data_IF_067713530872
#
_entry.id   IF_067713530872
#
_cell.length_a   1.000
_cell.length_b   1.000
_cell.length_c   1.000
_cell.angle_alpha   90.00
_cell.angle_beta   90.00
_cell.angle_gamma   90.00
#
_symmetry.space_group_name_H-M   'P 1'
#
loop_
_entity.id
_entity.type
_entity.pdbx_description
1 polymer ?
#
# COMPACT_ATOMS: atom_id res chain seq x y z
N UNK A 1 -10.83 12.50 -12.96
CA UNK A 1 -9.75 11.56 -12.71
C UNK A 1 -8.60 11.47 -13.49
N UNK A 2 -7.52 11.99 -12.44
CA UNK A 2 -5.94 11.85 -12.94
C UNK A 2 -5.82 10.79 -13.93
N UNK A 3 -4.76 11.33 -14.57
CA UNK A 3 -3.44 10.30 -15.35
C UNK A 3 -2.65 9.91 -14.57
N UNK A 4 -1.97 11.14 -14.08
CA UNK A 4 -0.52 10.68 -12.88
C UNK A 4 -0.96 11.21 -11.73
N UNK A 5 -0.14 10.64 -10.58
CA UNK A 5 -0.40 11.04 -9.38
C UNK A 5 0.71 10.90 -8.60
N UNK A 6 1.12 12.00 -7.91
CA UNK A 6 2.03 12.08 -7.09
C UNK A 6 1.85 11.15 -5.78
N UNK A 7 2.94 10.85 -4.54
CA UNK A 7 2.70 10.11 -3.88
C UNK A 7 4.22 9.89 -3.18
N UNK A 8 3.72 10.22 -1.64
CA UNK A 8 5.24 9.82 -0.94
C UNK A 8 4.82 8.54 -0.46
N UNK A 9 5.87 8.13 -0.35
CA UNK A 9 5.88 6.51 0.25
C UNK A 9 7.34 7.11 1.69
N UNK A 10 6.50 6.51 2.66
CA UNK A 10 7.22 6.82 4.09
C UNK A 10 7.37 5.53 4.91
N UNK A 11 8.41 5.39 4.38
CA UNK A 11 9.39 3.99 5.13
C UNK A 11 9.82 4.58 6.60
N UNK A 12 8.89 4.44 7.86
CA UNK A 12 9.68 5.10 8.75
C UNK A 12 10.33 3.58 9.26
N UNK A 13 11.38 4.50 10.51
CA UNK A 13 11.85 3.22 11.74
C UNK A 13 10.95 3.62 12.71
N UNK A 14 9.97 3.06 12.90
CA UNK A 14 9.21 2.99 14.42
C UNK A 14 9.99 2.49 15.55
N UNK A 15 9.57 3.18 16.86
CA UNK A 15 10.05 2.59 17.56
C UNK A 15 9.77 1.42 18.24
N UNK A 16 10.64 0.21 19.15
CA UNK A 16 10.73 -0.99 18.51
C UNK A 16 9.20 -1.83 19.37
N UNK A 17 8.39 -1.06 19.98
CA UNK A 17 7.02 -1.82 20.69
C UNK A 17 6.07 -1.11 19.38
N UNK A 18 5.18 -1.61 18.70
CA UNK A 18 4.12 -1.39 18.18
C UNK A 18 3.29 -0.34 18.83
N UNK A 19 2.95 -0.36 19.86
CA UNK A 19 1.62 0.22 20.34
C UNK A 19 2.85 1.33 20.88
N UNK A 20 4.06 1.92 20.42
CA UNK A 20 4.83 3.18 21.22
C UNK A 20 4.57 4.15 21.15
N UNK A 21 3.50 5.12 21.92
CA UNK A 21 2.68 6.53 21.65
C UNK A 21 3.94 7.56 21.10
N UNK A 22 4.98 7.40 20.68
CA UNK A 22 6.13 8.11 20.46
C UNK A 22 6.10 8.19 18.76
N UNK A 23 5.70 6.68 18.19
CA UNK A 23 5.15 7.05 16.60
C UNK A 23 4.31 7.73 16.26
N UNK A 24 3.20 8.12 16.79
CA UNK A 24 2.64 8.86 16.17
C UNK A 24 3.68 10.31 16.02
N UNK A 25 4.10 10.87 16.68
CA UNK A 25 5.10 12.06 17.01
C UNK A 25 6.31 11.89 15.65
N UNK A 26 6.70 10.81 15.91
CA UNK A 26 7.55 10.44 14.31
C UNK A 26 7.14 10.60 13.02
N UNK A 27 5.72 9.75 13.34
CA UNK A 27 4.84 10.65 11.70
C UNK A 27 4.37 11.17 11.23
N UNK A 28 4.30 12.25 12.34
CA UNK A 28 4.12 13.61 12.20
C UNK A 28 5.36 14.42 11.72
N UNK A 29 6.56 13.92 12.00
CA UNK A 29 8.01 14.82 11.62
C UNK A 29 8.13 14.57 10.43
N UNK A 30 7.73 12.96 10.00
CA UNK A 30 8.19 12.19 8.54
C UNK A 30 7.10 12.76 7.46
N UNK A 31 5.70 13.53 8.02
CA UNK A 31 5.13 14.68 6.76
C UNK A 31 5.45 15.88 7.10
N UNK A 32 6.21 16.27 7.65
CA UNK A 32 6.66 18.09 7.63
C UNK A 32 7.30 17.73 6.49
N UNK A 33 8.05 16.59 5.97
CA UNK A 33 9.22 16.38 4.84
C UNK A 33 8.21 16.61 3.58
N UNK A 34 6.98 16.38 3.62
CA UNK A 34 6.12 16.56 2.72
C UNK A 34 5.25 17.57 2.22
N UNK A 35 5.76 18.46 3.10
CA UNK A 35 5.31 20.14 2.99
C UNK A 35 5.58 20.77 1.47
N UNK A 36 4.83 21.39 1.25
CA UNK A 36 5.55 21.62 -0.69
C UNK A 36 5.00 20.86 -1.52
N UNK A 37 5.09 19.62 -1.61
CA UNK A 37 5.06 18.99 -2.13
C UNK A 37 3.86 18.42 -3.38
N UNK A 38 2.56 19.35 -2.85
CA UNK A 38 1.22 19.10 -4.26
C UNK A 38 1.37 17.69 -4.39
N UNK A 39 0.90 16.92 -2.98
CA UNK A 39 0.88 15.46 -2.89
C UNK A 39 -0.67 14.74 -3.54
N UNK A 40 -1.02 13.48 -4.46
CA UNK A 40 -2.57 13.51 -3.71
C UNK A 40 -2.30 12.02 -3.00
N UNK A 41 -1.15 11.27 -2.78
CA UNK A 41 -1.41 10.25 -1.89
C UNK A 41 -0.27 10.28 -0.88
N UNK A 42 -0.18 10.04 0.73
CA UNK A 42 0.76 9.32 1.44
C UNK A 42 0.65 8.22 1.72
N UNK A 43 1.57 7.34 2.02
CA UNK A 43 1.45 6.15 2.10
C UNK A 43 2.67 5.62 3.71
N UNK A 44 1.77 5.25 4.20
CA UNK A 44 2.72 4.59 5.55
C UNK A 44 2.13 3.07 5.54
N UNK A 45 3.63 2.68 6.11
CA UNK A 45 3.28 0.90 6.54
C UNK A 45 2.49 0.52 7.32
N UNK A 46 2.19 -0.68 7.49
CA UNK A 46 1.37 -1.77 8.13
C UNK A 46 1.76 -1.81 9.61
N UNK A 47 0.87 -1.18 10.48
CA UNK A 47 1.26 -0.99 12.19
C UNK A 47 1.50 0.49 12.11
N UNK A 48 2.06 0.98 11.18
CA UNK A 48 2.16 2.82 11.56
C UNK A 48 1.84 4.05 11.30
N UNK A 49 1.28 4.50 12.61
CA UNK A 49 2.18 4.70 13.55
C UNK A 49 0.91 3.80 14.65
N UNK A 50 0.49 2.97 14.14
CA UNK A 50 -0.76 2.40 15.40
C UNK A 50 -1.52 3.10 15.86
N UNK A 51 -1.62 4.26 15.75
CA UNK A 51 -2.89 4.92 16.58
C UNK A 51 -2.33 6.36 16.33
N UNK A 52 -3.41 7.24 16.46
CA UNK A 52 -3.23 8.96 16.01
C UNK A 52 -4.14 9.38 15.08
N UNK A 53 -5.54 8.69 15.08
CA UNK A 53 -6.53 9.09 13.94
C UNK A 53 -6.58 10.73 13.81
N UNK A 54 -6.84 11.25 14.97
CA UNK A 54 -7.06 12.78 15.18
C UNK A 54 -5.73 13.64 13.99
N UNK A 55 -4.60 13.04 14.69
CA UNK A 55 -3.34 13.44 14.82
C UNK A 55 -3.17 13.51 12.88
N UNK A 56 -3.57 12.32 12.36
CA UNK A 56 -3.07 12.01 11.19
C UNK A 56 -4.39 12.65 10.21
N UNK A 57 -5.57 12.54 10.59
CA UNK A 57 -6.36 13.47 9.80
C UNK A 57 -5.93 14.87 9.55
N UNK A 58 -5.76 15.56 10.98
CA UNK A 58 -4.95 16.97 10.80
C UNK A 58 -4.09 17.18 9.58
N UNK A 59 -3.11 16.38 9.50
CA UNK A 59 -1.65 16.39 8.84
C UNK A 59 -1.86 16.14 7.19
N UNK A 60 -3.01 15.10 7.15
CA UNK A 60 -3.98 15.01 5.47
C UNK A 60 -4.56 16.24 5.13
N UNK A 61 -5.45 17.03 5.85
CA UNK A 61 -5.75 18.18 5.63
C UNK A 61 -4.71 19.33 5.53
N UNK A 62 -3.74 19.30 5.90
CA UNK A 62 -2.96 20.54 6.07
C UNK A 62 -2.33 20.61 4.53
N UNK A 63 -1.63 18.73 4.11
CA UNK A 63 -1.35 18.55 3.31
C UNK A 63 -2.05 18.58 2.02
N UNK A 64 -3.35 18.43 2.16
CA UNK A 64 -4.27 18.87 0.97
C UNK A 64 -3.60 17.08 0.56
N UNK A 65 -3.75 16.19 1.00
CA UNK A 65 -3.31 14.81 0.47
C UNK A 65 -4.40 13.89 0.79
N UNK A 66 -4.81 12.64 0.22
CA UNK A 66 -5.12 11.31 0.99
C UNK A 66 -4.52 10.91 1.50
N UNK A 67 -4.47 9.93 2.98
CA UNK A 67 -3.32 9.32 3.81
C UNK A 67 -3.77 8.10 3.89
N UNK A 68 -2.94 6.95 3.42
CA UNK A 68 -2.92 5.85 4.11
C UNK A 68 -2.31 5.37 5.39
N UNK A 69 -2.59 4.82 6.37
CA UNK A 69 -1.58 4.30 7.66
C UNK A 69 -2.55 3.08 8.44
N UNK A 70 -1.89 2.54 8.56
CA UNK A 70 -1.34 0.99 9.19
C UNK A 70 -2.00 1.11 10.39
N UNK A 71 -3.40 1.17 11.31
CA UNK A 71 -3.71 1.32 12.79
C UNK A 71 -4.30 0.48 12.86
N UNK A 72 -4.10 0.48 14.30
CA UNK A 72 -5.38 -0.35 15.33
C UNK A 72 -6.48 -0.29 15.66
N UNK A 73 -7.55 -0.61 14.93
CA UNK A 73 -9.02 -0.43 15.04
C UNK A 73 -9.63 -1.12 16.07
N UNK A 74 -10.47 -0.30 16.90
CA UNK A 74 -10.89 -1.15 18.41
C UNK A 74 -12.48 -0.59 17.93
N UNK A 75 -13.39 -1.86 18.23
CA UNK A 75 -14.92 -2.11 17.71
C UNK A 75 -15.49 -3.32 18.87
N UNK A 76 -16.15 -2.28 19.79
CA UNK A 76 -15.97 -3.45 21.14
C UNK A 76 -14.66 -4.14 22.04
N UNK A 77 -14.84 -4.96 22.46
CA UNK A 77 -13.66 -5.80 23.02
C UNK A 77 -12.57 -6.91 21.84
N UNK A 78 -13.41 -6.50 20.32
CA UNK A 78 -12.31 -6.84 18.93
C UNK A 78 -11.43 -5.57 18.73
N UNK A 79 -9.94 -6.27 18.46
CA UNK A 79 -9.02 -4.76 17.61
C UNK A 79 -8.78 -5.89 16.25
N UNK A 80 -8.66 -5.06 15.34
CA UNK A 80 -8.33 -5.13 13.65
C UNK A 80 -6.97 -4.25 13.51
N UNK A 81 -6.32 -5.04 12.67
CA UNK A 81 -4.78 -4.78 12.30
C UNK A 81 -5.71 -4.06 11.03
N UNK A 82 -5.60 -2.45 10.27
CA UNK A 82 -6.90 -1.88 9.64
C UNK A 82 -5.86 -0.97 8.86
N UNK A 83 -5.66 -0.57 7.79
CA UNK A 83 -5.24 0.06 6.84
C UNK A 83 -6.78 1.16 6.60
N UNK A 84 -6.07 2.33 7.40
CA UNK A 84 -7.37 3.69 6.98
C UNK A 84 -6.56 4.52 6.17
N UNK A 85 -7.51 5.03 5.55
CA UNK A 85 -7.91 6.39 4.54
C UNK A 85 -7.99 7.77 4.65
N UNK A 86 -7.60 8.28 4.98
CA UNK A 86 -8.49 9.85 5.59
C UNK A 86 -7.96 10.83 3.79
N UNK A 87 -9.26 11.39 3.58
CA UNK A 87 -9.67 12.30 2.60
C UNK A 87 -8.57 13.82 2.89
N UNK A 88 -8.88 14.33 1.88
CA UNK A 88 -7.70 15.50 1.60
C UNK A 88 -8.80 16.80 2.84
N UNK A 89 -9.98 16.81 3.17
CA UNK A 89 -10.35 17.23 4.18
C UNK A 89 -9.95 16.82 6.26
N UNK A 90 -9.09 15.93 6.32
CA UNK A 90 -8.66 15.13 7.15
C UNK A 90 -9.99 13.87 7.85
N UNK A 91 -11.16 13.55 7.16
CA UNK A 91 -11.93 12.66 7.74
C UNK A 91 -11.54 11.65 7.39
N UNK A 92 -11.83 9.64 7.84
CA UNK A 92 -11.86 9.04 8.01
C UNK A 92 -12.61 8.54 6.40
N UNK A 93 -12.12 8.61 5.30
CA UNK A 93 -12.63 8.12 4.45
C UNK A 93 -13.20 6.66 3.83
N UNK A 94 -12.08 5.37 4.76
CA UNK A 94 -12.37 4.01 4.48
C UNK A 94 -11.43 3.48 5.44
N UNK A 95 -11.87 2.14 5.64
CA UNK A 95 -11.06 1.36 6.32
C UNK A 95 -11.14 -0.04 5.26
N UNK A 96 -9.75 -0.80 5.50
CA UNK A 96 -9.60 -2.16 5.00
C UNK A 96 -9.25 -3.05 6.21
N UNK A 97 -9.72 -3.90 7.25
CA UNK A 97 -9.07 -4.45 7.82
C UNK A 97 -8.59 -6.00 7.55
N UNK A 98 -7.39 -6.04 8.07
CA UNK A 98 -6.74 -7.65 7.53
C UNK A 98 -7.62 -8.64 8.25
N UNK A 99 -7.44 -9.63 6.84
CA UNK A 99 -8.66 -10.86 6.85
C UNK A 99 -7.50 -12.21 7.25
N UNK A 100 -6.72 -11.85 6.67
CA UNK A 100 -5.40 -13.42 6.34
C UNK A 100 -4.18 -12.71 8.27
N UNK A 101 -4.41 -13.57 9.07
CA UNK A 101 -3.53 -13.19 10.32
C UNK A 101 -2.74 -13.74 10.68
N UNK A 102 -1.57 -13.44 11.03
CA UNK A 102 -0.03 -13.97 11.23
C UNK A 102 -0.22 -15.15 12.42
N UNK A 103 0.76 -15.84 12.76
CA UNK A 103 0.25 -16.31 14.34
C UNK A 103 0.76 -15.27 15.20
N UNK A 104 1.75 -14.73 15.05
CA UNK A 104 1.76 -13.29 16.11
C UNK A 104 0.55 -12.39 16.03
N UNK A 105 -0.25 -11.98 15.12
CA UNK A 105 -1.29 -11.56 15.63
C UNK A 105 -2.58 -11.88 16.24
N UNK A 106 -2.46 -13.25 15.67
CA UNK A 106 -4.06 -14.13 16.90
C UNK A 106 -3.34 -14.51 18.08
N UNK A 107 -2.38 -14.52 18.27
CA UNK A 107 -1.95 -15.27 19.80
C UNK A 107 -0.82 -14.33 20.74
N UNK A 108 -0.77 -13.30 19.84
CA UNK A 108 0.04 -12.67 21.14
C UNK A 108 -0.38 -10.99 21.01
N UNK A 109 -0.96 -10.54 19.83
CA UNK A 109 -1.41 -9.11 19.76
C UNK A 109 -3.14 -9.12 20.10
N UNK A 110 -3.65 -10.59 19.93
CA UNK A 110 -5.38 -10.23 20.12
C UNK A 110 -6.47 -9.88 19.26
N UNK A 111 -5.81 -9.84 17.95
CA UNK A 111 -6.17 -9.20 16.50
C UNK A 111 -6.93 -10.32 16.06
N UNK A 112 -8.11 -9.70 15.66
CA UNK A 112 -9.45 -10.24 15.02
C UNK A 112 -9.49 -9.98 13.77
N UNK A 113 -9.98 -10.94 12.85
CA UNK A 113 -9.52 -10.95 11.50
C UNK A 113 -10.74 -10.27 11.01
N UNK A 114 -10.73 -9.51 10.03
CA UNK A 114 -11.47 -8.70 9.05
C UNK A 114 -12.62 -9.82 8.18
N UNK A 115 -13.66 -9.11 7.24
CA UNK A 115 -14.71 -9.47 6.97
C UNK A 115 -13.99 -10.44 5.56
N UNK A 116 -13.06 -10.46 5.37
CA UNK A 116 -12.64 -10.65 3.88
C UNK A 116 -13.29 -9.85 2.64
N UNK A 117 -13.67 -9.04 3.25
CA UNK A 117 -14.34 -7.80 1.55
C UNK A 117 -13.42 -6.29 1.51
N UNK A 118 -13.00 -7.14 0.33
CA UNK A 118 -11.73 -5.85 0.15
C UNK A 118 -12.51 -4.86 -1.03
N UNK A 119 -12.34 -3.47 -0.76
CA UNK A 119 -13.28 -2.60 -1.00
C UNK A 119 -12.37 -1.33 -1.92
N UNK A 120 -12.58 -1.26 -3.29
CA UNK A 120 -12.21 0.09 -3.41
C UNK A 120 -13.05 1.42 -3.20
N UNK A 121 -11.77 2.07 -2.50
CA UNK A 121 -12.44 3.78 -2.28
C UNK A 121 -12.27 4.76 -3.51
N UNK A 122 -13.05 5.35 -3.67
CA UNK A 122 -13.51 6.35 -5.11
C UNK A 122 -12.88 8.10 -4.82
N UNK A 123 -11.60 8.47 -5.08
CA UNK A 123 -11.16 9.69 -4.53
C UNK A 123 -11.21 10.59 -6.32
N UNK A 124 -10.71 11.40 -5.79
CA UNK A 124 -10.88 12.56 -6.70
C UNK A 124 -9.55 12.31 -7.65
N UNK A 125 -8.84 11.32 -7.57
CA UNK A 125 -7.78 10.78 -8.39
C UNK A 125 -8.03 9.44 -9.01
N UNK A 126 -9.12 8.20 -8.84
CA UNK A 126 -9.72 7.40 -8.73
C UNK A 126 -9.90 6.36 -7.83
N UNK A 127 -9.60 5.13 -8.07
CA UNK A 127 -10.54 4.04 -6.79
C UNK A 127 -9.00 3.44 -6.86
N UNK A 128 -9.03 3.80 -5.54
CA UNK A 128 -7.78 3.07 -4.20
C UNK A 128 -8.54 1.88 -3.42
N UNK A 129 -7.49 0.89 -3.68
CA UNK A 129 -7.51 -0.37 -3.23
C UNK A 129 -6.52 -0.52 -2.30
N UNK A 130 -6.55 -0.79 -0.43
CA UNK A 130 -5.49 -0.45 0.49
C UNK A 130 -5.53 -1.61 1.44
N UNK A 131 -5.39 -3.11 0.52
CA UNK A 131 -5.44 -4.55 1.12
C UNK A 131 -3.82 -4.52 2.05
N UNK A 132 -4.53 -5.38 3.28
CA UNK A 132 -3.10 -5.12 4.28
C UNK A 132 -2.13 -6.36 3.96
N UNK A 133 -0.82 -6.23 3.69
CA UNK A 133 0.18 -7.34 3.80
C UNK A 133 0.00 -8.38 2.68
N UNK A 134 -0.59 -9.68 3.58
CA UNK A 134 -0.20 -11.11 2.59
C UNK A 134 -1.62 -11.15 1.90
N UNK A 135 -2.39 -9.98 2.44
CA UNK A 135 -3.95 -10.14 1.78
C UNK A 135 -3.75 -9.93 0.46
N UNK A 136 -2.83 -9.01 0.38
CA UNK A 136 -2.87 -9.19 -1.41
C UNK A 136 -1.51 -9.77 -1.81
N UNK A 137 -0.07 -9.85 -1.45
CA UNK A 137 0.65 -10.62 -2.29
C UNK A 137 0.64 -12.28 -2.16
N UNK A 138 0.19 -12.82 -1.27
CA UNK A 138 -0.13 -14.14 -0.93
C UNK A 138 -1.01 -14.44 -1.15
N UNK A 139 -2.35 -13.55 -0.98
CA UNK A 139 -3.96 -13.90 -2.04
C UNK A 139 -4.53 -13.69 -2.93
N UNK A 140 -4.67 -14.25 -4.07
CA UNK A 140 -5.57 -13.52 -5.15
C UNK A 140 -6.94 -12.96 -4.92
N UNK A 141 -7.66 -13.59 -3.74
CA UNK A 141 -8.71 -12.74 -3.67
C UNK A 141 -8.79 -11.59 -3.82
N UNK A 142 -7.62 -10.67 -2.99
CA UNK A 142 -7.82 -9.56 -2.42
C UNK A 142 -7.72 -8.61 -3.98
N UNK A 143 -6.84 -8.83 -4.81
CA UNK A 143 -6.56 -8.38 -6.20
C UNK A 143 -7.88 -8.55 -7.28
N UNK A 144 -8.48 -10.00 -7.42
CA UNK A 144 -9.73 -10.07 -8.29
C UNK A 144 -11.40 -9.08 -7.98
N UNK A 145 -11.09 -8.61 -6.08
CA UNK A 145 -12.39 -8.33 -6.05
C UNK A 145 -12.45 -6.39 -6.04
N UNK A 146 -11.07 -6.13 -5.75
CA UNK A 146 -10.86 -4.72 -6.00
C UNK A 146 -10.47 -4.31 -7.81
N UNK A 147 -10.16 -5.93 -8.61
CA UNK A 147 -10.26 -5.31 -10.08
C UNK A 147 -11.74 -5.40 -10.60
N UNK A 148 -12.74 -6.51 -10.01
CA UNK A 148 -14.13 -6.61 -10.29
C UNK A 148 -14.66 -5.16 -9.81
N UNK A 149 -14.14 -4.21 -9.11
CA UNK A 149 -14.45 -3.05 -8.47
C UNK A 149 -13.95 -1.69 -9.33
N UNK A 150 -13.27 -2.18 -10.67
CA UNK A 150 -12.56 -0.77 -11.47
C UNK A 150 -11.48 -0.29 -10.78
N UNK A 151 -10.79 -1.05 -9.63
CA UNK A 151 -9.35 -0.27 -8.66
C UNK A 151 -8.50 0.30 -9.72
N UNK A 152 -8.09 1.60 -9.48
CA UNK A 152 -6.91 2.34 -10.52
C UNK A 152 -5.41 2.09 -9.86
N UNK A 153 -5.36 1.80 -8.71
CA UNK A 153 -4.41 1.89 -8.13
C UNK A 153 -3.86 0.99 -6.45
N UNK A 154 -3.49 0.03 -6.31
CA UNK A 154 -3.41 -0.72 -5.03
C UNK A 154 -2.35 -0.47 -4.19
N UNK A 155 -2.26 0.33 -3.23
CA UNK A 155 -1.82 0.51 -2.09
C UNK A 155 -1.42 -0.60 -0.73
N UNK A 156 -0.49 -1.51 -0.50
CA UNK A 156 -0.15 -3.13 -0.25
C UNK A 156 0.49 -2.39 1.18
N UNK A 157 0.01 -1.54 1.82
CA UNK A 157 0.76 -1.75 3.31
C UNK A 157 1.24 -3.18 3.91
N UNK A 158 2.48 -2.60 4.62
CA UNK A 158 3.10 -4.32 4.94
C UNK A 158 4.10 -4.10 5.99
N UNK A 159 4.48 -4.96 6.81
CA UNK A 159 5.54 -5.42 8.14
C UNK A 159 6.15 -6.61 7.39
N UNK A 160 7.27 -6.14 6.99
CA UNK A 160 8.00 -7.57 6.08
C UNK A 160 9.48 -8.05 6.29
N UNK A 161 9.92 -9.21 6.70
CA UNK A 161 10.80 -9.39 6.96
C UNK A 161 11.81 -8.80 6.22
N UNK A 162 13.07 -8.55 5.63
CA UNK A 162 14.25 -8.49 4.96
C UNK A 162 15.10 -9.38 4.18
N UNK A 163 14.87 -10.83 4.64
CA UNK A 163 15.13 -11.76 3.96
C UNK A 163 14.23 -12.22 2.77
N UNK A 164 13.06 -12.01 3.02
CA UNK A 164 11.74 -12.14 2.61
C UNK A 164 11.56 -11.43 1.02
N UNK A 165 11.83 -12.02 -0.04
CA UNK A 165 11.72 -11.44 -1.47
C UNK A 165 9.64 -11.65 -1.64
N UNK A 166 9.55 -12.32 -1.22
CA UNK A 166 7.92 -13.15 -1.59
C UNK A 166 7.25 -11.88 -1.54
N UNK A 167 7.42 -11.08 -0.81
CA UNK A 167 6.47 -9.48 -0.95
C UNK A 167 6.24 -9.27 -2.12
N UNK A 168 7.41 -8.39 -2.57
CA UNK A 168 7.63 -7.82 -3.99
C UNK A 168 7.17 -8.50 -5.04
N UNK A 169 7.69 -10.11 -5.16
CA UNK A 169 7.51 -11.01 -6.23
C UNK A 169 5.58 -11.39 -5.78
N UNK A 170 5.24 -11.36 -4.85
CA UNK A 170 3.53 -11.74 -5.14
C UNK A 170 2.79 -10.41 -5.23
N UNK A 171 3.71 -9.04 -4.93
CA UNK A 171 2.90 -7.97 -5.60
C UNK A 171 3.09 -8.20 -7.22
N UNK A 172 4.25 -8.31 -7.36
CA UNK A 172 4.56 -7.96 -8.56
C UNK A 172 3.60 -8.91 -9.64
N UNK A 173 3.22 -10.40 -9.16
CA UNK A 173 2.53 -11.03 -9.99
C UNK A 173 0.87 -10.53 -9.46
N UNK A 174 0.82 -9.71 -8.49
CA UNK A 174 -0.43 -9.48 -8.69
C UNK A 174 -1.20 -8.09 -9.41
N UNK A 175 0.10 -7.28 -9.32
CA UNK A 175 0.28 -6.21 -10.43
C UNK A 175 -0.36 -6.56 -11.99
N UNK A 176 0.63 -7.72 -11.82
CA UNK A 176 0.30 -8.27 -13.91
C UNK A 176 -0.62 -9.13 -13.89
N UNK A 177 -1.32 -9.74 -12.92
CA UNK A 177 -2.89 -9.99 -12.83
C UNK A 177 -3.71 -9.54 -13.39
N UNK A 178 -4.01 -8.44 -12.77
CA UNK A 178 -4.88 -7.47 -12.95
C UNK A 178 -4.80 -6.11 -13.22
N UNK A 179 -2.90 -6.12 -14.12
CA UNK A 179 -2.93 -4.39 -15.07
C UNK A 179 -2.83 -3.54 -14.00
N UNK A 180 -3.04 -3.24 -12.75
CA UNK A 180 -3.01 -2.22 -11.84
C UNK A 180 -1.44 -2.23 -11.29
N UNK A 181 -1.16 -0.77 -11.02
CA UNK A 181 -0.16 0.11 -10.51
C UNK A 181 -0.30 -0.56 -8.83
N UNK A 182 0.67 -0.94 -8.27
CA UNK A 182 1.15 -1.35 -6.72
C UNK A 182 2.03 -0.68 -6.07
N UNK A 183 1.66 0.06 -4.73
CA UNK A 183 2.87 0.52 -3.88
C UNK A 183 3.07 -0.49 -3.00
N UNK A 184 3.91 -0.34 -2.80
CA UNK A 184 4.37 -1.63 -1.47
C UNK A 184 4.98 -0.71 -0.97
N UNK A 185 4.26 -0.20 1.09
CA UNK A 185 5.04 0.25 1.98
C UNK A 185 5.01 -0.51 3.20
N UNK A 186 6.46 -0.76 3.46
CA UNK A 186 7.45 -1.42 4.74
C UNK A 186 7.97 -0.66 5.75
N UNK A 187 7.97 -0.65 6.80
CA UNK A 187 9.09 -0.29 7.33
C UNK A 187 10.56 -0.24 7.58
N UNK A 188 11.04 0.82 7.94
CA UNK A 188 12.60 0.64 7.71
C UNK A 188 13.10 -0.84 8.04
N UNK A 189 14.57 -1.28 7.99
CA UNK A 189 15.42 -1.95 8.96
C UNK A 189 15.29 -1.63 10.43
N UNK A 190 14.15 -2.14 11.24
CA UNK A 190 14.60 -2.33 13.05
C UNK A 190 14.41 -3.28 13.67
N UNK A 191 14.11 -3.78 14.84
CA UNK A 191 13.90 -5.01 15.43
C UNK A 191 12.70 -5.12 16.28
N UNK A 192 11.94 -5.09 16.13
CA UNK A 192 10.40 -5.21 16.77
C UNK A 192 10.79 -5.90 17.89
N UNK A 193 10.07 -5.14 18.83
CA UNK A 193 10.15 -6.28 20.35
C UNK A 193 8.53 -6.15 20.52
N UNK A 194 8.37 -7.31 21.10
CA UNK A 194 7.00 -8.18 21.22
C UNK A 194 7.01 -8.74 22.69
N UNK A 195 5.84 -8.24 23.71
CA UNK A 195 6.53 -8.04 25.17
C UNK A 195 7.88 -8.77 25.60
N UNK A 196 8.23 -7.48 25.12
CA UNK A 196 9.54 -7.08 26.03
C UNK A 196 10.80 -8.10 25.01
N UNK A 197 10.52 -8.80 24.11
CA UNK A 197 11.50 -10.00 23.43
C UNK A 197 11.54 -9.78 21.71
N UNK A 198 12.79 -9.46 21.35
CA UNK A 198 13.08 -9.41 20.19
C UNK A 198 11.71 -10.58 19.08
N UNK A 199 11.01 -10.07 18.09
CA UNK A 199 10.67 -10.60 17.79
C UNK A 199 10.91 -10.97 15.75
N UNK A 200 10.83 -9.73 15.22
CA UNK A 200 11.94 -10.35 13.86
C UNK A 200 12.67 -8.72 13.78
N UNK A 201 13.48 -9.47 12.43
CA UNK A 201 13.91 -8.01 11.76
C UNK A 201 13.10 -7.67 10.82
N UNK A 202 12.13 -6.24 10.74
CA UNK A 202 11.80 -6.05 9.57
C UNK A 202 13.10 -5.20 8.42
N UNK A 203 12.85 -4.93 7.05
CA UNK A 203 13.59 -4.76 6.30
C UNK A 203 13.20 -3.65 5.05
N UNK A 204 12.76 -2.50 5.16
CA UNK A 204 12.65 -1.48 4.19
C UNK A 204 12.12 -2.08 3.02
N UNK A 205 12.55 -1.95 1.73
CA UNK A 205 12.39 -2.40 0.42
C UNK A 205 10.89 -2.17 0.46
N UNK A 206 10.71 -0.94 0.57
CA UNK A 206 9.60 -0.01 -0.16
C UNK A 206 9.37 -0.10 -1.50
N UNK A 207 8.75 -0.25 -2.53
CA UNK A 207 8.28 -0.03 -4.21
C UNK A 207 7.13 0.04 -4.48
N UNK A 208 7.59 0.60 -5.73
CA UNK A 208 6.60 1.04 -6.81
C UNK A 208 6.67 -0.15 -8.24
N UNK A 209 5.45 -0.85 -8.57
CA UNK A 209 5.23 -0.94 -9.68
C UNK A 209 4.80 -0.68 -10.20
N UNK A 210 4.81 -0.61 -11.32
CA UNK A 210 3.67 -0.37 -12.51
C UNK A 210 3.76 -0.57 -14.25
N UNK A 211 3.17 -0.73 -14.89
CA UNK A 211 3.34 -1.50 -16.18
C UNK A 211 4.05 0.28 -16.72
N UNK A 212 5.28 -0.77 -18.06
CA UNK A 212 6.11 -0.23 -18.98
C UNK A 212 5.23 1.08 -20.05
N UNK A 213 5.24 1.84 -20.27
CA UNK A 213 4.88 2.84 -20.94
C UNK A 213 4.63 2.39 -22.18
N UNK A 214 2.97 1.58 -22.57
CA UNK A 214 2.83 1.65 -23.70
C UNK A 214 1.74 2.72 -24.62
N UNK A 215 2.43 2.86 -25.57
CA UNK A 215 1.78 4.59 -26.04
C UNK A 215 0.96 3.80 -27.36
N UNK A 216 1.30 2.61 -28.33
CA UNK A 216 0.33 2.25 -29.13
C UNK A 216 0.99 0.83 -29.48
N UNK A 217 0.28 0.12 -30.36
CA UNK A 217 0.10 -1.42 -30.67
C UNK A 217 1.95 -1.79 -31.09
N UNK A 218 2.64 -1.01 -31.32
CA UNK A 218 4.45 -1.35 -31.41
C UNK A 218 4.67 -1.36 -30.69
N UNK A 219 4.82 -0.59 -29.41
CA UNK A 219 5.35 -0.72 -28.38
C UNK A 219 4.64 -2.04 -27.51
N UNK A 220 3.20 -2.41 -27.82
CA UNK A 220 2.64 -3.59 -27.07
C UNK A 220 3.23 -4.60 -27.28
N UNK A 221 3.24 -4.56 -28.96
CA UNK A 221 4.05 -5.97 -29.61
C UNK A 221 5.68 -6.42 -29.26
N UNK A 222 6.48 -4.84 -29.05
CA UNK A 222 7.65 -4.86 -28.27
C UNK A 222 7.45 -5.62 -27.08
N UNK A 223 7.05 -4.87 -25.78
CA UNK A 223 7.01 -5.57 -24.88
C UNK A 223 6.38 -6.68 -24.88
N UNK A 224 5.73 -7.39 -25.26
CA UNK A 224 5.21 -8.59 -25.50
C UNK A 224 6.13 -9.77 -25.67
N UNK A 225 6.96 -9.88 -26.38
CA UNK A 225 8.16 -10.09 -27.57
C UNK A 225 9.21 -10.57 -26.53
N UNK A 226 9.16 -9.01 -25.45
CA UNK A 226 10.75 -9.32 -24.52
C UNK A 226 10.32 -10.03 -23.55
N UNK A 227 11.70 -10.90 -23.26
CA UNK A 227 11.80 -12.13 -21.84
C UNK A 227 11.46 -11.72 -20.57
N UNK A 228 12.09 -9.98 -20.86
CA UNK A 228 12.15 -9.17 -19.24
C UNK A 228 11.21 -8.92 -19.20
N UNK A 229 10.27 -8.72 -19.63
CA UNK A 229 8.66 -7.48 -19.23
C UNK A 229 8.49 -7.43 -18.06
N UNK A 230 8.37 -8.64 -16.97
CA UNK A 230 7.77 -8.44 -15.71
C UNK A 230 8.73 -8.08 -15.03
N UNK A 231 9.79 -8.08 -14.80
CA UNK A 231 10.64 -7.08 -14.04
C UNK A 231 11.07 -5.45 -14.28
N UNK A 232 10.55 -5.24 -15.47
CA UNK A 232 10.33 -3.62 -15.98
C UNK A 232 9.30 -3.14 -15.04
N UNK A 233 8.74 -4.19 -14.23
CA UNK A 233 7.21 -3.04 -14.05
C UNK A 233 8.09 -2.41 -12.47
N UNK A 234 8.68 -3.30 -11.85
CA UNK A 234 9.29 -2.39 -10.86
C UNK A 234 9.97 -1.02 -11.42
N UNK A 235 9.55 0.05 -10.95
CA UNK A 235 10.10 1.44 -11.12
C UNK A 235 10.71 2.16 -10.04
N UNK A 236 10.60 1.53 -8.89
CA UNK A 236 11.59 2.01 -7.66
C UNK A 236 11.25 0.78 -6.39
N UNK A 237 12.73 0.75 -6.11
CA UNK A 237 12.92 -0.09 -4.90
C UNK A 237 13.55 0.65 -3.82
N UNK A 238 13.21 1.04 -2.69
CA UNK A 238 13.91 1.52 -1.82
C UNK A 238 14.98 0.67 -1.06
N UNK A 239 15.94 1.50 -0.47
CA UNK A 239 16.58 0.56 0.81
C UNK A 239 16.14 0.03 1.84
N UNK A 240 16.80 -0.31 2.95
CA UNK A 240 16.58 -0.63 4.26
C UNK A 240 16.48 0.68 5.15
N UNK A 241 17.05 1.86 4.92
CA UNK A 241 16.63 2.56 5.31
C UNK A 241 15.53 3.69 5.67
N UNK A 242 15.46 4.45 7.06
CA UNK A 242 14.74 5.57 6.95
C UNK A 242 14.36 6.60 6.05
N UNK A 243 13.26 6.98 5.46
CA UNK A 243 13.38 7.55 3.98
C UNK A 243 11.62 8.06 3.68
N UNK A 244 11.67 8.88 3.43
CA UNK A 244 10.24 9.74 2.53
C UNK A 244 10.28 9.63 1.07
N UNK A 245 9.75 8.92 0.57
CA UNK A 245 10.32 9.57 -0.85
C UNK A 245 9.17 9.41 -1.76
N UNK A 246 9.15 10.50 -2.70
CA UNK A 246 8.39 11.18 -3.53
C UNK A 246 8.20 10.60 -5.03
N UNK A 247 7.31 9.77 -5.76
CA UNK A 247 7.24 9.05 -6.91
C UNK A 247 5.92 9.43 -7.45
N UNK A 248 6.15 9.62 -8.99
CA UNK A 248 4.89 9.84 -9.79
C UNK A 248 4.63 8.36 -10.14
N UNK A 249 2.79 8.29 -10.02
CA UNK A 249 2.85 6.91 -11.03
C UNK A 249 1.55 7.40 -11.64
N UNK A 250 1.99 6.60 -12.58
CA UNK A 250 1.30 6.31 -14.28
C UNK A 250 -0.31 5.69 -13.85
N UNK A 251 -1.52 6.47 -13.90
CA UNK A 251 -2.66 5.41 -14.06
C UNK A 251 -3.58 5.41 -14.85
N UNK A 252 -2.92 5.98 -16.21
CA UNK A 252 -3.54 6.33 -17.53
C UNK A 252 -3.18 4.72 -18.38
N UNK A 253 -2.06 4.02 -18.15
CA UNK A 253 -1.50 2.92 -18.91
C UNK A 253 -2.27 1.70 -18.73
N UNK A 254 -2.12 1.45 -17.50
CA UNK A 254 -3.56 0.51 -16.59
C UNK A 254 -4.18 0.63 -17.28
N UNK A 255 -5.17 1.88 -16.96
CA UNK A 255 -6.55 1.98 -17.24
C UNK A 255 -6.85 1.84 -18.54
N UNK A 256 -6.07 2.22 -19.82
CA UNK A 256 -6.06 2.28 -21.14
C UNK A 256 -5.92 0.28 -21.75
N UNK A 257 -4.67 -0.26 -20.71
CA UNK A 257 -4.41 -1.17 -21.43
C UNK A 257 -5.79 -2.45 -20.94
N UNK A 258 -6.37 -1.97 -20.01
CA UNK A 258 -7.48 -3.09 -19.04
C UNK A 258 -8.77 -3.02 -20.29
N UNK A 259 -8.69 -1.34 -20.73
CA UNK A 259 -10.33 -1.23 -21.64
C UNK A 259 -9.68 -1.80 -22.73
N UNK A 260 -8.42 -1.64 -23.30
CA UNK A 260 -8.51 -2.23 -25.08
C UNK A 260 -7.66 -4.02 -24.90
N UNK A 261 -7.27 -4.06 -23.92
CA UNK A 261 -6.64 -5.29 -24.33
C UNK A 261 -7.54 -6.89 -23.78
N UNK A 262 -8.10 -6.16 -22.51
CA UNK A 262 -8.35 -7.71 -21.91
C UNK A 262 -9.99 -8.02 -22.27
N UNK A 263 -10.69 -6.99 -23.31
CA UNK A 263 -11.76 -7.25 -23.89
C UNK A 263 -11.13 -7.91 -25.17
N UNK A 264 -10.23 -8.00 -25.68
CA UNK A 264 -9.78 -8.66 -26.89
C UNK A 264 -9.77 -9.89 -26.75
N UNK A 265 -9.15 -10.52 -25.67
CA UNK A 265 -8.58 -11.38 -25.04
C UNK A 265 -10.15 -12.60 -24.56
N UNK A 266 -11.33 -12.07 -24.71
CA UNK A 266 -12.47 -12.87 -24.56
C UNK A 266 -12.90 -12.50 -22.67
N UNK A 267 -12.09 -12.08 -21.69
CA UNK A 267 -12.47 -12.19 -20.67
C UNK A 267 -13.60 -11.27 -20.13
N UNK A 268 -14.68 -11.76 -20.90
CA UNK A 268 -15.73 -11.00 -20.01
C UNK A 268 -15.72 -11.09 -18.30
N UNK A 269 -16.11 -9.67 -17.80
CA UNK A 269 -16.25 -9.75 -16.55
C UNK A 269 -17.15 -8.49 -16.58
#
# INVERSE_FOLDING_TARGET
MKDMIRVAMIQPKPYPAFDDPRNIGHALMLLEKCRGEHLDLVCFPEYFPYQGEKELGSAAHQLNAYLVAGLVEAEGDLLYNTATLFDRSGRIFGRQRKRNLGVLEREKLGISAGDGVFRAFTTDFGKIGIPVCIDFWGQPEAGRQLVDQGVDIVVNIAIFPILCGHWKHGALVRAFDNFVPVIGVNTADYNAMIGGKRSHQHGGRSFVIQMPKILDREDFRRWFRSLDTVTDWVRTELDELEQVHIVEVDLRTARRFRREFWGRFGVQR
#
